data_IF_958404266952
#
_entry.id   IF_958404266952
#
_cell.length_a   1.000
_cell.length_b   1.000
_cell.length_c   1.000
_cell.angle_alpha   90.00
_cell.angle_beta   90.00
_cell.angle_gamma   90.00
#
_symmetry.space_group_name_H-M   'P 1'
#
loop_
_entity.id
_entity.type
_entity.pdbx_description
1 polymer ?
#
# COMPACT_ATOMS: atom_id res chain seq x y z
N UNK A 1 -5.21 19.22 -5.90
CA UNK A 1 -4.53 17.82 -4.52
C UNK A 1 -3.68 17.30 -5.10
N UNK A 2 -2.42 17.17 -4.54
CA UNK A 2 -1.19 16.46 -4.84
C UNK A 2 -1.26 15.42 -4.23
N UNK A 3 -0.71 14.26 -5.07
CA UNK A 3 -0.54 13.03 -5.37
C UNK A 3 0.78 12.52 -4.56
N UNK A 4 0.88 11.62 -3.86
CA UNK A 4 2.16 10.87 -3.46
C UNK A 4 1.65 9.40 -3.42
N UNK A 5 3.27 8.84 -4.14
CA UNK A 5 2.86 7.54 -4.04
C UNK A 5 4.52 7.21 -3.70
N UNK A 6 4.07 6.24 -2.49
CA UNK A 6 5.15 5.41 -1.68
C UNK A 6 5.59 3.85 -2.29
N UNK A 7 7.08 3.67 -2.80
CA UNK A 7 7.05 2.38 -3.43
C UNK A 7 8.24 1.98 -2.60
N UNK A 8 8.11 0.92 -2.28
CA UNK A 8 8.90 -0.36 -0.97
C UNK A 8 9.84 -1.02 -2.27
N UNK A 9 11.56 -1.01 -2.38
CA UNK A 9 12.21 -1.38 -3.48
C UNK A 9 13.13 -2.16 -2.68
N UNK A 10 13.50 -3.78 -2.98
CA UNK A 10 14.45 -4.25 -2.35
C UNK A 10 14.81 -5.07 -3.38
N UNK A 11 15.84 -5.31 -3.89
CA UNK A 11 16.13 -5.83 -5.46
C UNK A 11 15.25 -5.96 -6.19
N UNK A 12 15.09 -4.84 -6.75
CA UNK A 12 14.03 -4.68 -7.75
C UNK A 12 14.73 -4.17 -9.16
N UNK A 13 16.00 -4.14 -9.44
CA UNK A 13 16.61 -3.56 -10.70
C UNK A 13 15.67 -3.88 -12.14
N UNK A 14 15.73 -4.85 -11.89
CA UNK A 14 14.55 -5.46 -13.59
C UNK A 14 13.45 -4.79 -13.72
N UNK A 15 12.72 -4.24 -12.80
CA UNK A 15 11.57 -4.14 -12.77
C UNK A 15 11.19 -2.45 -12.41
N UNK A 16 12.28 -1.70 -11.77
CA UNK A 16 12.02 -0.36 -11.28
C UNK A 16 11.76 1.16 -12.35
N UNK A 17 12.25 0.54 -13.43
CA UNK A 17 12.46 1.17 -14.77
C UNK A 17 11.09 1.43 -15.29
N UNK A 18 10.42 0.23 -15.51
CA UNK A 18 9.36 -0.15 -16.25
C UNK A 18 8.11 0.37 -15.21
N UNK A 19 8.37 0.46 -14.02
CA UNK A 19 7.26 0.32 -13.04
C UNK A 19 7.15 2.27 -12.68
N UNK A 20 8.58 2.93 -13.14
CA UNK A 20 8.94 4.36 -12.27
C UNK A 20 8.08 5.49 -13.69
N UNK A 21 8.49 4.57 -14.91
CA UNK A 21 7.94 5.20 -16.49
C UNK A 21 6.51 5.32 -16.57
N UNK A 22 6.50 4.14 -16.88
CA UNK A 22 4.85 3.92 -16.79
C UNK A 22 4.14 4.63 -16.39
N UNK A 23 4.52 4.26 -14.44
CA UNK A 23 3.48 4.97 -13.57
C UNK A 23 3.58 6.93 -13.46
N UNK A 24 4.82 6.96 -13.74
CA UNK A 24 5.06 8.18 -14.33
C UNK A 24 4.06 9.11 -15.66
N UNK A 25 4.50 8.54 -16.56
CA UNK A 25 3.43 8.67 -17.76
C UNK A 25 1.80 8.92 -17.92
N UNK A 26 1.80 7.88 -17.01
CA UNK A 26 0.01 7.79 -16.30
C UNK A 26 -0.33 8.84 -15.67
N UNK A 27 0.78 9.25 -14.86
CA UNK A 27 -0.16 10.40 -13.76
C UNK A 27 0.15 11.76 -14.75
N UNK A 28 1.01 11.60 -15.25
CA UNK A 28 1.27 12.98 -16.46
C UNK A 28 0.14 13.25 -17.52
N UNK A 29 0.03 12.15 -18.42
CA UNK A 29 -1.25 11.95 -18.98
C UNK A 29 -2.70 12.45 -18.83
N UNK A 30 -2.69 11.67 -17.31
CA UNK A 30 -4.52 12.27 -16.52
C UNK A 30 -4.27 13.86 -16.25
N UNK A 31 -2.83 14.25 -16.16
CA UNK A 31 -3.10 15.42 -15.52
C UNK A 31 -2.66 15.78 -13.93
N UNK A 32 -2.29 14.65 -13.48
CA UNK A 32 -2.03 14.22 -11.73
C UNK A 32 -1.08 15.38 -11.23
N UNK A 33 -1.30 15.93 -10.01
CA UNK A 33 -0.02 17.10 -9.89
C UNK A 33 0.77 15.57 -8.22
N UNK A 34 1.66 15.09 -9.20
CA UNK A 34 2.12 14.04 -7.85
C UNK A 34 3.50 14.19 -7.70
N UNK A 35 4.19 13.07 -6.69
CA UNK A 35 5.41 13.22 -6.38
C UNK A 35 5.82 11.32 -6.30
N UNK A 36 6.75 10.86 -6.78
CA UNK A 36 6.64 9.75 -6.32
C UNK A 36 8.32 9.54 -5.39
N UNK A 37 7.82 8.56 -4.43
CA UNK A 37 8.95 8.71 -3.10
C UNK A 37 9.61 6.96 -2.76
N UNK A 38 10.49 6.83 -3.98
CA UNK A 38 10.81 5.54 -3.73
C UNK A 38 11.91 5.39 -2.26
N UNK A 39 11.87 3.99 -2.06
CA UNK A 39 12.24 3.49 -0.44
C UNK A 39 13.01 2.43 -0.90
N UNK A 40 14.83 2.87 -1.26
CA UNK A 40 15.35 1.60 -1.06
C UNK A 40 16.01 0.84 -0.31
N UNK A 41 14.90 0.03 0.21
CA UNK A 41 15.52 -0.87 1.38
C UNK A 41 16.36 -2.01 1.30
N UNK A 42 17.56 -1.34 1.54
CA UNK A 42 19.25 -2.21 1.63
C UNK A 42 19.25 -2.85 0.28
N UNK A 43 18.88 -2.80 -0.70
CA UNK A 43 19.35 -3.38 -2.21
C UNK A 43 20.51 -3.95 -2.19
N UNK A 44 20.47 -5.45 -2.53
CA UNK A 44 22.19 -5.85 -2.98
C UNK A 44 22.23 -5.59 -4.17
N UNK A 45 21.48 -5.39 -5.32
CA UNK A 45 21.53 -5.92 -6.57
C UNK A 45 21.52 -3.97 -7.37
N UNK A 46 21.31 -3.58 -8.32
CA UNK A 46 21.36 -2.38 -9.09
C UNK A 46 20.66 -1.61 -8.64
N UNK A 47 19.77 -1.38 -8.13
CA UNK A 47 18.42 -1.11 -7.58
C UNK A 47 18.81 0.50 -7.39
N UNK A 48 19.64 0.95 -6.39
CA UNK A 48 20.25 2.08 -5.98
C UNK A 48 21.00 3.40 -7.59
N UNK A 49 21.65 2.40 -7.83
CA UNK A 49 22.06 2.87 -8.90
C UNK A 49 20.98 3.31 -9.99
N UNK A 50 20.16 2.38 -10.37
CA UNK A 50 18.69 2.33 -11.56
C UNK A 50 18.06 3.92 -10.75
N UNK A 51 17.77 3.81 -9.88
CA UNK A 51 17.13 5.16 -9.36
C UNK A 51 17.86 6.39 -9.14
N UNK A 52 19.18 6.33 -8.73
CA UNK A 52 20.00 7.92 -8.99
C UNK A 52 20.01 8.23 -10.86
N UNK A 53 20.14 6.91 -11.66
CA UNK A 53 20.19 7.47 -13.14
C UNK A 53 18.45 8.04 -13.57
N UNK A 54 17.53 7.39 -12.98
CA UNK A 54 16.25 7.55 -13.14
C UNK A 54 15.76 8.88 -12.63
N UNK A 55 16.08 9.49 -11.30
CA UNK A 55 15.80 10.65 -10.56
C UNK A 55 16.55 12.09 -11.45
N UNK A 56 17.09 11.75 -12.38
CA UNK A 56 17.98 12.71 -13.40
C UNK A 56 17.07 12.99 -14.35
N UNK A 57 16.21 12.04 -14.81
CA UNK A 57 14.80 11.99 -15.86
C UNK A 57 13.71 12.50 -15.31
N UNK A 58 13.18 12.00 -14.14
CA UNK A 58 12.05 11.96 -13.62
C UNK A 58 11.82 13.04 -12.67
N UNK A 59 11.41 14.81 -12.48
CA UNK A 59 11.91 15.57 -11.45
C UNK A 59 10.51 15.36 -10.47
N UNK A 60 9.48 14.44 -10.83
CA UNK A 60 8.64 14.17 -9.74
C UNK A 60 9.38 12.78 -8.80
N UNK A 61 10.48 12.50 -8.86
CA UNK A 61 11.30 11.34 -8.95
C UNK A 61 11.69 11.36 -7.56
N UNK A 62 11.81 11.08 -6.23
CA UNK A 62 12.85 11.57 -5.17
C UNK A 62 12.95 9.69 -4.59
N UNK A 63 14.00 9.49 -4.03
CA UNK A 63 14.38 7.98 -3.22
C UNK A 63 15.21 8.16 -1.98
N UNK A 64 14.94 7.43 -1.41
CA UNK A 64 15.94 7.33 0.71
C UNK A 64 16.13 6.31 0.48
N UNK A 65 17.04 5.94 1.19
CA UNK A 65 17.87 4.87 1.41
C UNK A 65 17.62 4.78 3.34
N UNK A 66 16.92 3.03 3.16
CA UNK A 66 16.74 2.64 4.99
C UNK A 66 17.92 2.22 5.06
N UNK A 67 18.17 2.66 5.94
CA UNK A 67 19.89 2.70 7.09
C UNK A 67 19.17 1.37 7.93
N UNK A 68 18.32 1.42 8.56
CA UNK A 68 18.03 0.39 9.64
C UNK A 68 17.56 -1.30 9.09
N UNK A 69 16.70 -1.69 9.99
CA UNK A 69 16.25 -3.07 9.42
C UNK A 69 15.64 -3.11 8.03
N UNK A 70 15.92 -4.49 7.67
CA UNK A 70 14.94 -4.30 6.18
C UNK A 70 13.39 -5.19 6.37
N UNK A 71 12.80 -4.74 5.53
CA UNK A 71 11.65 -5.21 5.91
C UNK A 71 10.26 -3.86 5.67
N UNK A 72 9.24 -5.02 4.68
CA UNK A 72 8.18 -3.64 3.77
C UNK A 72 7.31 -2.55 4.54
N UNK A 73 7.04 -2.90 6.07
CA UNK A 73 6.89 -2.03 6.80
C UNK A 73 7.81 -0.92 7.47
N UNK A 74 8.91 -1.83 6.95
CA UNK A 74 9.79 -0.26 7.58
C UNK A 74 9.66 0.63 6.34
N UNK A 75 10.38 0.54 4.96
CA UNK A 75 10.15 1.10 3.98
C UNK A 75 9.03 1.97 4.06
N UNK A 76 7.85 1.20 4.16
CA UNK A 76 7.07 2.47 4.10
C UNK A 76 6.41 3.09 4.88
N UNK A 77 7.17 2.39 6.19
CA UNK A 77 6.52 3.77 7.54
C UNK A 77 8.26 5.05 6.74
N UNK A 78 9.32 4.56 6.03
CA UNK A 78 10.15 5.49 6.16
C UNK A 78 9.58 6.45 4.71
N UNK A 79 8.91 5.55 4.28
CA UNK A 79 8.17 6.49 2.67
C UNK A 79 7.45 7.61 3.39
N UNK A 80 6.23 7.19 4.21
CA UNK A 80 5.45 7.88 4.68
C UNK A 80 5.73 9.00 5.66
N UNK A 81 6.90 8.89 5.76
CA UNK A 81 7.77 10.30 6.62
C UNK A 81 8.39 11.40 5.74
N UNK A 82 8.56 10.81 4.84
CA UNK A 82 8.95 12.03 3.21
C UNK A 82 7.90 12.17 2.37
N UNK A 83 6.96 12.17 2.00
CA UNK A 83 5.66 12.09 1.22
C UNK A 83 5.26 13.59 1.69
N UNK A 84 4.75 14.61 0.94
CA UNK A 84 4.54 15.68 1.00
C UNK A 84 2.95 16.20 0.26
N UNK A 85 2.35 15.07 -0.56
CA UNK A 85 1.14 15.27 -0.96
C UNK A 85 0.09 15.28 0.23
N UNK A 86 -1.49 15.66 -0.40
CA UNK A 86 -2.31 15.76 0.10
C UNK A 86 -2.73 14.47 0.53
N UNK A 87 -2.24 13.15 -0.22
CA UNK A 87 -3.02 11.85 0.45
C UNK A 87 -1.58 10.98 -0.56
N UNK A 88 -1.39 9.75 -0.27
CA UNK A 88 -0.66 9.20 -0.14
C UNK A 88 -0.91 7.92 -0.43
N UNK A 89 -0.60 7.14 -2.16
CA UNK A 89 -0.64 5.58 -2.39
C UNK A 89 0.69 4.55 -1.75
N UNK A 90 0.04 3.27 -1.93
CA UNK A 90 1.02 2.53 -1.79
C UNK A 90 0.96 1.63 -2.64
N UNK A 91 2.32 1.80 -3.80
CA UNK A 91 2.08 0.81 -4.72
C UNK A 91 3.61 -0.20 -5.05
N UNK A 92 3.44 -1.03 -5.26
CA UNK A 92 4.42 -2.00 -5.57
C UNK A 92 5.72 -1.55 -6.46
N UNK A 93 6.76 -2.12 -6.46
CA UNK A 93 7.79 -2.11 -7.25
C UNK A 93 7.97 -3.19 -8.43
N UNK A 94 6.79 -3.71 -8.70
CA UNK A 94 7.48 -5.08 -9.40
C UNK A 94 6.65 -5.41 -10.37
N UNK A 95 5.78 -4.23 -10.76
CA UNK A 95 4.87 -4.32 -11.83
C UNK A 95 3.27 -4.42 -11.59
N UNK A 96 3.25 -5.27 -10.52
CA UNK A 96 2.39 -6.20 -10.20
C UNK A 96 0.23 -5.07 -9.94
N UNK A 97 0.96 -3.65 -9.91
CA UNK A 97 0.17 -2.55 -10.24
C UNK A 97 -0.27 -1.53 -11.17
N UNK A 98 -1.48 -2.11 -11.34
CA UNK A 98 -1.65 -1.00 -12.66
C UNK A 98 -2.19 0.13 -12.60
N UNK A 99 -0.69 1.42 -12.91
CA UNK A 99 -1.02 2.91 -12.56
C UNK A 99 -2.85 3.30 -13.14
N UNK A 100 -3.10 2.67 -14.25
CA UNK A 100 -4.59 3.40 -14.47
C UNK A 100 -5.75 2.80 -13.36
N UNK A 101 -5.53 2.32 -12.53
CA UNK A 101 -6.23 1.90 -11.28
C UNK A 101 -5.80 2.92 -10.12
N UNK A 102 -4.86 3.17 -10.56
CA UNK A 102 -4.30 4.78 -9.26
C UNK A 102 -5.08 5.84 -9.94
N UNK A 103 -5.31 5.72 -10.89
CA UNK A 103 -5.97 7.43 -11.56
C UNK A 103 -7.69 7.36 -11.12
N UNK A 104 -8.24 6.01 -10.97
CA UNK A 104 -9.56 5.84 -10.06
C UNK A 104 -9.73 5.91 -8.85
N UNK A 105 -8.28 5.39 -8.31
CA UNK A 105 -8.31 6.18 -6.66
C UNK A 105 -8.31 7.91 -6.24
N UNK A 106 -7.37 8.18 -7.48
CA UNK A 106 -7.33 9.61 -6.90
C UNK A 106 -9.11 10.26 -6.90
N UNK A 107 -9.60 10.08 -8.39
CA UNK A 107 -10.55 10.51 -8.61
C UNK A 107 -11.47 9.81 -8.06
N UNK A 108 -11.76 8.86 -7.13
CA UNK A 108 -12.48 8.39 -5.74
C UNK A 108 -12.05 9.33 -4.67
N UNK A 109 -11.21 9.69 -4.10
CA UNK A 109 -10.52 10.48 -3.48
C UNK A 109 -11.04 12.07 -3.32
N UNK A 110 -11.35 12.40 -4.73
CA UNK A 110 -11.67 13.75 -5.02
C UNK A 110 -12.89 13.62 -4.43
N UNK A 111 -13.98 12.86 -4.51
CA UNK A 111 -15.08 12.30 -4.02
C UNK A 111 -15.42 12.74 -2.24
N UNK A 112 -13.96 12.95 -1.54
CA UNK A 112 -14.45 13.49 -0.32
C UNK A 112 -13.88 11.99 1.09
N UNK A 113 -13.80 10.94 0.56
CA UNK A 113 -13.55 9.88 1.07
C UNK A 113 -11.84 9.79 1.86
N UNK A 114 -11.58 9.19 3.23
CA UNK A 114 -10.61 9.56 3.75
C UNK A 114 -9.61 8.45 3.19
N UNK A 115 -10.36 7.09 2.81
CA UNK A 115 -9.63 6.56 1.92
C UNK A 115 -10.02 5.57 0.83
N UNK A 116 -9.21 5.19 -0.02
CA UNK A 116 -9.40 4.26 -1.32
C UNK A 116 -8.96 2.71 -1.21
N UNK A 117 -9.71 2.15 -1.32
CA UNK A 117 -9.30 0.86 -1.55
C UNK A 117 -9.30 -0.11 -1.75
N UNK A 118 -8.37 -0.67 -2.69
CA UNK A 118 -8.28 -1.63 -3.77
C UNK A 118 -8.80 -2.63 -3.49
N UNK A 119 -9.55 -3.64 -4.41
CA UNK A 119 -9.94 -5.08 -4.26
C UNK A 119 -9.87 -5.99 -5.71
N UNK A 120 -9.19 -6.73 -5.15
CA UNK A 120 -9.13 -7.84 -6.87
C UNK A 120 -10.39 -8.62 -6.84
N UNK A 121 -11.60 -8.67 -5.54
CA UNK A 121 -12.39 -9.38 -5.70
C UNK A 121 -13.62 -9.07 -5.99
N UNK A 122 -13.39 -7.57 -5.75
CA UNK A 122 -14.84 -6.61 -5.93
C UNK A 122 -15.31 -7.09 -8.04
N UNK A 123 -16.26 -7.08 -8.00
CA UNK A 123 -17.01 -6.78 -9.43
C UNK A 123 -16.28 -5.83 -10.51
N UNK A 124 -15.35 -6.45 -11.44
CA UNK A 124 -14.48 -5.36 -12.02
C UNK A 124 -12.89 -5.34 -11.70
N UNK A 125 -12.50 -6.46 -10.43
CA UNK A 125 -11.60 -6.36 -10.51
C UNK A 125 -11.08 -7.88 -10.71
N UNK A 126 -9.65 -8.16 -11.03
CA UNK A 126 -9.14 -9.01 -11.70
C UNK A 126 -7.22 -9.68 -10.87
N UNK A 127 -7.16 -11.09 -11.44
CA UNK A 127 -5.94 -11.22 -10.84
C UNK A 127 -5.32 -12.06 -12.23
N UNK A 128 -4.12 -12.03 -12.53
CA UNK A 128 -3.38 -13.07 -13.33
C UNK A 128 -2.30 -13.60 -12.48
N UNK A 129 -2.04 -15.33 -13.20
CA UNK A 129 -0.69 -15.88 -12.84
C UNK A 129 -0.78 -16.04 -11.29
N UNK A 130 -1.92 -15.77 -10.52
CA UNK A 130 -2.16 -15.93 -9.28
C UNK A 130 -1.93 -17.50 -8.99
N UNK A 131 -0.72 -17.97 -7.73
CA UNK A 131 -0.88 -19.01 -7.18
C UNK A 131 -1.88 -19.67 -6.77
N UNK A 132 -2.41 -21.12 -6.89
CA UNK A 132 -3.87 -21.42 -6.19
C UNK A 132 -3.76 -21.67 -5.06
N UNK A 133 -3.04 -21.95 -3.88
CA UNK A 133 -2.64 -22.34 -3.10
C UNK A 133 -2.39 -20.81 -2.08
N UNK A 134 -2.09 -19.60 -2.86
CA UNK A 134 -1.92 -18.61 -2.27
C UNK A 134 -3.06 -17.90 -2.58
N UNK A 135 -3.74 -17.89 -3.23
CA UNK A 135 -5.46 -17.57 -3.97
C UNK A 135 -6.08 -17.96 -2.35
N UNK A 136 -6.19 -19.21 -2.46
CA UNK A 136 -7.19 -20.01 -1.11
C UNK A 136 -6.88 -19.23 0.20
N UNK A 137 -5.40 -19.42 0.76
CA UNK A 137 -5.06 -18.70 2.08
C UNK A 137 -5.36 -17.42 2.24
N UNK A 138 -5.17 -16.26 0.99
CA UNK A 138 -5.67 -14.85 0.81
C UNK A 138 -7.08 -14.87 1.00
N UNK A 139 -7.93 -15.39 0.10
CA UNK A 139 -9.66 -15.78 0.46
C UNK A 139 -9.99 -16.09 1.66
N UNK A 140 -9.19 -17.20 2.56
CA UNK A 140 -9.68 -17.78 3.77
C UNK A 140 -9.28 -16.26 4.77
N UNK A 141 -8.15 -15.74 4.35
CA UNK A 141 -7.49 -14.44 5.59
C UNK A 141 -8.57 -13.04 5.54
N UNK A 142 -8.89 -13.21 4.38
CA UNK A 142 -9.76 -12.10 4.17
C UNK A 142 -11.52 -12.53 4.58
N UNK A 143 -11.76 -13.26 4.47
CA UNK A 143 -13.31 -13.59 4.31
C UNK A 143 -13.11 -13.53 6.49
N UNK A 144 -12.15 -14.57 7.30
CA UNK A 144 -11.68 -14.16 8.39
C UNK A 144 -11.88 -12.34 9.26
N UNK A 145 -11.03 -11.40 8.11
CA UNK A 145 -11.37 -10.58 8.72
C UNK A 145 -12.66 -9.78 8.88
N UNK A 146 -13.10 -10.14 7.04
CA UNK A 146 -14.10 -9.37 7.48
C UNK A 146 -15.46 -9.66 8.31
N UNK A 147 -15.80 -11.27 8.89
CA UNK A 147 -16.34 -11.66 10.00
C UNK A 147 -16.11 -10.61 11.30
N UNK A 148 -14.64 -10.55 11.60
CA UNK A 148 -14.50 -10.78 13.03
C UNK A 148 -15.00 -9.10 13.03
N UNK A 149 -14.09 -8.01 11.88
CA UNK A 149 -14.92 -6.83 12.04
C UNK A 149 -16.06 -6.35 11.64
N UNK A 150 -16.59 -7.39 11.30
CA UNK A 150 -17.97 -6.65 10.77
C UNK A 150 -18.25 -5.68 9.08
N UNK A 151 -16.61 -6.07 8.53
CA UNK A 151 -16.63 -5.07 7.40
C UNK A 151 -17.17 -5.36 6.36
N UNK A 152 -17.59 -4.54 5.14
CA UNK A 152 -17.79 -5.27 3.56
C UNK A 152 -16.65 -5.30 2.91
N UNK A 153 -15.02 -4.52 3.27
CA UNK A 153 -14.39 -4.63 2.76
C UNK A 153 -13.93 -6.02 2.20
N UNK A 154 -13.49 -6.59 1.15
CA UNK A 154 -12.90 -7.90 0.94
C UNK A 154 -11.55 -8.33 0.95
N UNK A 155 -10.97 -7.59 0.56
CA UNK A 155 -9.42 -7.01 0.46
C UNK A 155 -8.26 -6.96 1.02
N UNK A 156 -8.70 -7.27 2.41
CA UNK A 156 -7.78 -6.10 3.27
C UNK A 156 -6.02 -6.28 3.23
N UNK A 157 -5.47 -7.52 3.01
CA UNK A 157 -4.42 -7.38 2.56
C UNK A 157 -3.81 -7.30 1.31
N UNK A 158 -4.42 -6.93 0.15
CA UNK A 158 -3.92 -5.82 -0.82
C UNK A 158 -2.87 -4.37 -0.44
N UNK A 159 -2.27 -4.41 -0.66
CA UNK A 159 -0.88 -3.56 -0.40
C UNK A 159 -1.50 -1.86 -0.84
N UNK A 160 -2.41 -1.76 -2.52
CA UNK A 160 -2.75 -1.13 -3.69
C UNK A 160 -3.68 0.03 -2.92
N UNK A 161 -3.53 1.06 -1.51
CA UNK A 161 -4.56 1.97 -1.34
C UNK A 161 -4.05 3.16 -1.33
N UNK A 162 -5.29 4.29 -1.11
CA UNK A 162 -4.59 5.25 -0.98
C UNK A 162 -5.30 6.15 0.07
N UNK A 163 -4.58 6.98 0.72
CA UNK A 163 -4.97 7.62 2.25
C UNK A 163 -4.79 8.81 1.66
N UNK A 164 -5.66 9.65 2.85
CA UNK A 164 -5.46 11.32 3.19
C UNK A 164 -4.30 11.26 4.09
N UNK A 165 -3.53 12.64 3.99
CA UNK A 165 -2.45 12.62 5.13
C UNK A 165 -3.33 12.68 6.43
N UNK A 166 -4.11 13.15 6.57
CA UNK A 166 -4.75 13.66 7.62
C UNK A 166 -5.02 12.00 8.68
N UNK A 167 -5.19 11.13 7.46
CA UNK A 167 -5.93 9.52 7.58
C UNK A 167 -4.52 8.92 8.22
N UNK A 168 -3.44 9.48 7.63
CA UNK A 168 -2.18 8.73 8.03
C UNK A 168 -1.30 9.14 9.38
N UNK A 169 -1.48 10.38 9.56
CA UNK A 169 -1.27 10.86 10.96
C UNK A 169 -2.39 9.97 11.40
N UNK A 170 -3.40 10.24 11.94
CA UNK A 170 -4.62 9.69 12.75
C UNK A 170 -4.21 7.66 13.08
N UNK A 171 -3.55 7.49 12.16
CA UNK A 171 -3.69 5.77 12.60
C UNK A 171 -1.98 5.58 13.14
N UNK A 172 -1.74 6.30 13.24
CA UNK A 172 0.27 5.91 14.26
C UNK A 172 -0.45 5.80 15.59
N UNK A 173 0.91 5.35 16.20
CA UNK A 173 2.19 4.71 15.62
C UNK A 173 1.56 3.31 14.79
N UNK A 174 2.36 3.32 13.79
CA UNK A 174 2.21 1.88 13.04
C UNK A 174 3.44 0.92 13.13
N UNK A 175 2.68 -0.09 13.77
CA UNK A 175 3.88 -1.28 14.47
C UNK A 175 4.02 -2.38 13.75
N UNK A 176 3.42 -2.27 12.32
CA UNK A 176 4.21 -3.49 11.58
C UNK A 176 5.62 -3.55 10.95
N UNK A 177 6.40 -4.42 10.63
CA UNK A 177 7.67 -4.10 10.52
C UNK A 177 7.55 -4.84 8.66
N UNK A 178 6.70 -5.62 8.87
CA UNK A 178 6.83 -6.62 7.39
C UNK A 178 5.07 -6.01 6.18
N UNK A 179 5.26 -7.00 6.17
CA UNK A 179 3.67 -7.58 5.36
C UNK A 179 2.44 -7.02 5.81
N UNK A 180 2.31 -7.81 7.05
CA UNK A 180 1.22 -7.27 7.73
C UNK A 180 0.71 -6.01 8.07
N UNK A 181 1.91 -4.64 7.81
CA UNK A 181 1.22 -3.67 7.56
C UNK A 181 0.02 -3.31 6.65
N UNK A 182 -0.08 -4.29 5.51
CA UNK A 182 -0.97 -4.30 4.01
C UNK A 182 -2.55 -4.00 5.05
N UNK A 183 -2.42 -5.33 6.42
CA UNK A 183 -3.97 -5.10 7.20
C UNK A 183 -4.08 -4.54 8.07
N UNK A 184 -2.86 -4.01 8.74
CA UNK A 184 -2.74 -3.08 10.41
C UNK A 184 -3.18 -1.33 9.77
N UNK A 185 -2.93 -0.50 8.13
CA UNK A 185 -3.83 0.91 8.23
C UNK A 185 -4.88 0.49 8.02
N UNK A 186 -5.50 -0.55 7.13
CA UNK A 186 -6.93 -0.64 6.46
C UNK A 186 -7.97 -0.60 7.81
N UNK A 187 -7.36 -1.92 8.48
CA UNK A 187 -7.91 -1.70 9.52
C UNK A 187 -8.32 -1.11 10.82
N UNK A 188 -7.02 -0.27 11.33
CA UNK A 188 -6.84 1.12 12.22
C UNK A 188 -7.66 2.46 11.56
N UNK A 189 -7.42 2.27 10.16
CA UNK A 189 -8.52 3.66 9.72
C UNK A 189 -10.01 3.19 9.73
N UNK A 190 -10.06 1.75 9.52
CA UNK A 190 -11.82 1.89 9.59
C UNK A 190 -12.17 1.37 11.20
N UNK A 191 -11.35 1.31 12.11
CA UNK A 191 -11.98 1.22 13.46
C UNK A 191 -11.37 2.33 14.04
N UNK A 192 -11.09 3.57 14.12
CA UNK A 192 -11.27 4.85 14.15
C UNK A 192 -12.01 5.68 13.37
N UNK A 193 -13.01 5.24 12.50
CA UNK A 193 -13.91 6.31 11.93
C UNK A 193 -13.86 6.82 10.96
N UNK A 194 -12.52 6.61 9.72
CA UNK A 194 -12.43 6.87 8.69
C UNK A 194 -13.02 6.55 7.56
N UNK A 195 -13.31 7.41 6.62
CA UNK A 195 -14.31 7.01 5.68
C UNK A 195 -13.55 6.25 4.80
N UNK A 196 -14.50 5.12 4.16
CA UNK A 196 -13.76 4.34 2.89
C UNK A 196 -14.90 4.03 1.62
N UNK A 197 -14.03 3.99 0.64
CA UNK A 197 -14.96 3.31 -0.51
C UNK A 197 -13.99 2.32 -1.31
N UNK A 198 -14.24 1.47 -1.68
CA UNK A 198 -13.84 0.16 -2.53
C UNK A 198 -13.56 0.42 -3.63
N UNK A 199 -12.64 0.43 -4.66
CA UNK A 199 -12.50 0.24 -5.83
C UNK A 199 -12.45 -0.93 -6.44
N UNK A 200 -12.70 -1.35 -7.85
CA UNK A 200 -11.86 -2.85 -8.22
C UNK A 200 -10.59 -2.17 -9.21
N UNK A 201 -9.54 -3.40 -8.52
CA UNK A 201 -8.47 -3.02 -9.23
C UNK A 201 -7.82 -4.68 -9.67
N UNK A 202 -6.84 -4.56 -10.62
CA UNK A 202 -6.11 -5.34 -11.32
C UNK A 202 -4.80 -5.69 -10.75
N UNK A 203 -4.38 -6.62 -10.64
CA UNK A 203 -3.02 -7.73 -9.96
C UNK A 203 -2.50 -8.62 -10.81
N UNK A 204 -1.39 -8.59 -11.55
CA UNK A 204 -0.75 -9.23 -12.24
C UNK A 204 0.45 -9.88 -11.26
N UNK A 205 0.97 -10.82 -11.37
CA UNK A 205 1.99 -11.45 -11.02
C UNK A 205 3.23 -10.99 -11.25
N UNK A 206 4.46 -11.08 -10.61
CA UNK A 206 5.52 -10.06 -11.36
C UNK A 206 6.23 -10.49 -12.06
N UNK A 207 6.45 -10.02 -13.43
CA UNK A 207 7.55 -10.86 -14.20
C UNK A 207 8.77 -11.57 -14.19
N UNK A 208 9.50 -10.34 -12.85
CA UNK A 208 10.86 -11.00 -12.29
C UNK A 208 11.59 -10.74 -11.10
N UNK A 209 12.27 -11.72 -10.90
CA UNK A 209 12.62 -11.94 -9.56
C UNK A 209 11.52 -12.83 -8.78
N UNK A 210 11.79 -12.78 -7.12
CA UNK A 210 10.85 -13.73 -6.32
C UNK A 210 10.06 -13.19 -5.02
N UNK A 211 8.65 -13.52 -4.88
CA UNK A 211 8.11 -12.71 -3.96
C UNK A 211 8.57 -13.16 -2.81
N UNK A 212 8.92 -12.08 -1.81
CA UNK A 212 9.97 -11.79 -0.59
C UNK A 212 8.85 -11.76 0.27
N UNK A 213 7.27 -12.79 0.07
CA UNK A 213 6.57 -13.16 1.23
C UNK A 213 6.29 -14.27 1.45
N UNK A 214 7.13 -14.27 2.91
CA UNK A 214 6.99 -15.84 3.61
C UNK A 214 5.61 -16.23 4.31
N UNK A 215 5.15 -16.64 3.64
CA UNK A 215 3.32 -17.08 4.85
C UNK A 215 4.06 -17.70 6.17
N UNK A 216 4.65 -18.54 6.09
CA UNK A 216 5.04 -19.04 7.88
C UNK A 216 5.18 -18.30 8.63
N UNK A 217 6.28 -17.39 7.79
CA UNK A 217 6.77 -16.07 9.04
C UNK A 217 5.65 -15.58 9.20
N UNK A 218 5.19 -15.24 8.52
CA UNK A 218 3.88 -13.99 8.38
C UNK A 218 2.26 -13.84 9.38
N UNK A 219 2.52 -15.55 9.35
CA UNK A 219 1.15 -16.01 10.38
C UNK A 219 0.62 -15.80 11.10
N UNK A 220 1.46 -15.51 12.41
CA UNK A 220 1.62 -14.80 13.96
C UNK A 220 1.84 -12.99 13.65
N UNK A 221 2.56 -12.99 13.05
CA UNK A 221 2.45 -11.33 12.67
C UNK A 221 0.86 -11.02 12.52
N UNK A 222 0.49 -11.64 11.47
CA UNK A 222 -0.80 -11.20 10.87
C UNK A 222 -1.62 -11.52 11.96
N UNK A 223 -1.94 -12.70 12.64
CA UNK A 223 -2.96 -12.89 14.28
C UNK A 223 -2.49 -11.82 15.13
N UNK A 224 -1.00 -11.42 15.53
CA UNK A 224 -0.71 -10.21 16.41
C UNK A 224 -1.85 -9.33 16.22
N UNK A 225 -1.43 -8.06 14.88
CA UNK A 225 -2.09 -6.75 14.41
C UNK A 225 -3.86 -7.25 14.01
N UNK A 226 -3.90 -8.89 14.26
CA UNK A 226 -5.33 -8.95 14.11
C UNK A 226 -6.41 -8.55 15.43
N UNK A 227 -5.62 -9.24 16.50
CA UNK A 227 -5.79 -9.11 17.56
C UNK A 227 -5.74 -7.71 18.04
N UNK A 228 -4.71 -7.26 18.01
CA UNK A 228 -4.34 -5.77 18.48
C UNK A 228 -5.62 -4.76 17.85
N UNK A 229 -5.97 -5.23 16.76
CA UNK A 229 -7.32 -4.12 16.20
C UNK A 229 -8.22 -4.39 16.52
N UNK A 230 -8.46 -5.52 16.62
CA UNK A 230 -9.51 -6.13 17.79
C UNK A 230 -9.45 -5.81 19.23
N UNK A 231 -9.22 -5.30 19.79
CA UNK A 231 -8.92 -5.11 20.92
C UNK A 231 -8.99 -3.29 21.21
N UNK A 232 -8.56 -2.76 20.11
CA UNK A 232 -8.80 -1.01 20.04
C UNK A 232 -9.77 -1.05 19.51
N UNK A 233 -10.88 -2.19 19.11
CA UNK A 233 -12.19 -1.83 18.58
C UNK A 233 -13.34 -1.88 19.46
N UNK A 234 -12.48 -2.78 20.10
CA UNK A 234 -13.98 -3.14 21.34
C UNK A 234 -13.63 -2.18 22.86
N UNK A 235 -12.31 -3.12 22.80
CA UNK A 235 -11.94 -1.85 24.37
C UNK A 235 -11.18 -0.34 24.44
N UNK A 236 -11.07 0.28 23.34
CA UNK A 236 -10.68 1.55 23.25
C UNK A 236 -11.57 2.65 23.62
N UNK A 237 -12.52 2.24 24.07
CA UNK A 237 -14.04 3.03 23.95
C UNK A 237 -13.74 4.32 23.13
N UNK A 238 -13.18 4.56 22.06
CA UNK A 238 -13.11 5.13 21.16
C UNK A 238 -12.12 6.43 21.32
N UNK A 239 -11.20 6.23 22.44
CA UNK A 239 -9.97 7.06 22.31
C UNK A 239 -8.93 7.71 21.16
N UNK A 240 -8.81 6.88 20.39
CA UNK A 240 -8.64 7.01 18.66
C UNK A 240 -9.08 7.04 17.70
N UNK A 241 -11.01 7.40 17.95
CA UNK A 241 -11.12 7.59 16.79
C UNK A 241 -11.70 9.03 16.25
N UNK A 242 -11.33 9.12 15.10
CA UNK A 242 -11.10 10.58 14.19
C UNK A 242 -12.24 11.53 15.22
N UNK A 243 -11.60 12.80 15.50
CA UNK A 243 -12.48 13.92 15.88
C UNK A 243 -13.01 14.20 15.26
N UNK A 244 -14.03 14.46 14.56
CA UNK A 244 -14.84 14.99 13.84
C UNK A 244 -15.07 16.70 14.38
N UNK A 245 -14.40 17.80 13.24
CA UNK A 245 -14.38 19.24 13.97
C UNK A 245 -16.08 20.01 13.09
#
# INVERSE_FOLDING_TARGET
MKLSIVIPAYNEAESITETLTSLHACLVENQIAHEIVVVNDNSKDHTLQVLEALQTQIKELTFVTNTGPNGFGYAIRKGLNHFTGDCVAIMMADLSDDPADLVKYYHKMQEGFDCVFGSRWSKGGAVYDYPKHKLFLNRFVNNLVRLLFGIRYNDCTNAFKLYRKETIEGIQPLLSPHFNLTLEMPLKAIVRGYTYTVVPNSWRNRKFGVSKLKIREMGSRYFFILLYCLIEKFFARGDFKKKWD
#
